data_IF_969024105225
#
_entry.id   IF_969024105225
#
_cell.length_a   1.000
_cell.length_b   1.000
_cell.length_c   1.000
_cell.angle_alpha   90.00
_cell.angle_beta   90.00
_cell.angle_gamma   90.00
#
_symmetry.space_group_name_H-M   'P 1'
#
loop_
_entity.id
_entity.type
_entity.pdbx_description
1 polymer ?
#
# COMPACT_ATOMS: atom_id res chain seq x y z
N UNK A 1 -15.17 4.76 -7.40
CA UNK A 1 -14.57 5.58 -6.24
C UNK A 1 -13.59 4.14 -5.66
N UNK A 2 -12.21 4.26 -5.54
CA UNK A 2 -11.30 3.28 -5.15
C UNK A 2 -11.26 3.57 -3.45
N UNK A 3 -11.69 3.21 -2.65
CA UNK A 3 -11.48 3.26 -1.21
C UNK A 3 -10.18 2.25 -0.64
N UNK A 4 -9.84 1.95 -1.24
CA UNK A 4 -8.94 0.61 -0.35
C UNK A 4 -7.45 0.73 -0.87
N UNK A 5 -6.40 0.78 -0.45
CA UNK A 5 -5.28 0.45 -0.14
C UNK A 5 -5.18 -0.89 0.67
N UNK A 6 -4.21 -1.83 0.28
CA UNK A 6 -4.10 -2.71 0.95
C UNK A 6 -2.63 -3.32 1.92
N UNK A 7 -2.23 -3.53 2.89
CA UNK A 7 -1.02 -3.55 3.18
C UNK A 7 -1.49 -5.61 3.93
N UNK A 8 0.26 -6.28 3.96
CA UNK A 8 0.09 -7.65 3.98
C UNK A 8 0.07 -7.83 5.46
N UNK A 9 -0.06 -8.46 5.85
CA UNK A 9 -0.12 -9.21 7.35
C UNK A 9 0.33 -10.75 7.33
N UNK A 10 1.91 -11.36 8.01
CA UNK A 10 1.69 -12.28 8.11
C UNK A 10 1.15 -12.94 9.70
N UNK A 11 0.53 -14.34 9.38
CA UNK A 11 0.05 -14.74 10.72
C UNK A 11 0.72 -15.87 11.68
N UNK A 12 0.94 -15.97 12.37
CA UNK A 12 2.00 -16.95 13.31
C UNK A 12 0.74 -18.23 14.05
N UNK A 13 1.04 -19.21 12.65
CA UNK A 13 0.75 -20.72 13.21
C UNK A 13 -0.76 -21.34 12.06
N UNK A 14 -0.97 -22.28 12.29
CA UNK A 14 -2.62 -22.68 12.01
C UNK A 14 -4.04 -21.86 12.31
N UNK A 15 -3.86 -20.73 12.66
CA UNK A 15 -4.68 -19.84 13.15
C UNK A 15 -5.60 -19.45 12.12
N UNK A 16 -6.86 -19.37 12.27
CA UNK A 16 -7.72 -18.85 11.35
C UNK A 16 -7.43 -17.53 10.57
N UNK A 17 -7.09 -17.37 9.32
CA UNK A 17 -7.04 -16.06 8.39
C UNK A 17 -7.93 -14.70 9.14
N UNK A 18 -8.93 -15.30 9.26
CA UNK A 18 -10.28 -14.31 9.75
C UNK A 18 -10.48 -13.76 10.67
N UNK A 19 -9.66 -14.41 12.04
CA UNK A 19 -9.38 -14.18 12.99
C UNK A 19 -8.50 -13.17 13.81
N UNK A 20 -7.75 -12.99 12.82
CA UNK A 20 -6.57 -11.60 13.11
C UNK A 20 -6.17 -10.64 14.17
N UNK A 21 -5.49 -11.15 14.84
CA UNK A 21 -5.59 -10.08 16.07
C UNK A 21 -4.45 -10.19 17.50
N UNK A 22 -3.68 -11.15 16.60
CA UNK A 22 -2.58 -11.34 18.11
C UNK A 22 -1.66 -10.54 18.17
N UNK A 23 -0.51 -10.69 19.62
CA UNK A 23 0.37 -9.09 19.52
C UNK A 23 1.52 -10.14 19.03
N UNK A 24 1.77 -11.74 18.02
CA UNK A 24 2.29 -12.15 16.88
C UNK A 24 2.44 -11.92 16.12
N UNK A 25 1.09 -10.80 15.57
CA UNK A 25 1.12 -10.54 13.83
C UNK A 25 1.64 -9.94 13.59
N UNK A 26 2.66 -10.39 12.32
CA UNK A 26 3.86 -9.35 11.50
C UNK A 26 3.09 -8.42 10.38
N UNK A 27 2.64 -6.88 10.43
CA UNK A 27 2.43 -6.14 9.20
C UNK A 27 3.98 -6.02 8.41
N UNK A 28 3.64 -5.41 6.92
CA UNK A 28 4.64 -5.68 6.46
C UNK A 28 4.92 -4.11 5.91
N UNK A 29 6.65 -3.51 6.26
CA UNK A 29 7.15 -2.95 6.11
C UNK A 29 8.17 -2.72 5.01
N UNK A 30 8.39 -1.36 4.88
CA UNK A 30 9.05 -1.06 4.30
C UNK A 30 10.95 -0.89 4.70
N UNK A 31 12.00 -1.86 4.52
CA UNK A 31 12.90 -1.60 5.05
C UNK A 31 14.07 -1.16 4.87
N UNK A 32 14.91 -0.30 5.36
CA UNK A 32 16.00 0.79 5.04
C UNK A 32 17.01 0.59 3.87
N UNK A 33 17.05 -0.71 3.11
CA UNK A 33 17.68 -0.90 1.96
C UNK A 33 16.64 -0.91 1.13
N UNK A 34 14.96 -0.83 0.91
CA UNK A 34 14.23 -0.37 0.36
C UNK A 34 13.69 -2.05 0.55
N UNK A 35 13.62 -2.72 0.62
CA UNK A 35 12.93 -4.45 0.87
C UNK A 35 11.80 -3.78 1.78
N UNK A 36 11.28 -5.49 1.72
CA UNK A 36 9.76 -5.33 2.51
C UNK A 36 10.30 -6.37 3.85
N UNK A 37 9.93 -6.16 4.35
CA UNK A 37 10.17 -7.56 5.89
C UNK A 37 8.99 -7.45 6.58
N UNK A 38 8.24 -8.52 6.98
CA UNK A 38 7.28 -8.76 8.39
C UNK A 38 7.96 -8.36 9.75
N UNK A 39 7.00 -6.89 9.91
CA UNK A 39 8.23 -6.45 11.11
C UNK A 39 6.95 -6.32 12.81
N UNK A 40 7.29 -6.42 13.90
CA UNK A 40 6.21 -6.23 15.04
C UNK A 40 5.87 -4.58 14.79
N UNK A 41 4.85 -4.25 15.30
CA UNK A 41 4.43 -3.25 15.14
C UNK A 41 5.34 -2.24 16.74
N UNK A 42 5.82 -2.74 17.59
CA UNK A 42 6.48 -2.48 18.32
C UNK A 42 8.32 -1.86 17.59
N UNK A 43 8.72 -3.19 17.42
CA UNK A 43 10.14 -3.14 16.57
C UNK A 43 9.93 -1.98 15.39
N UNK A 44 8.99 -1.71 14.29
CA UNK A 44 8.76 -0.81 13.17
C UNK A 44 8.59 0.35 13.81
N UNK A 45 8.22 0.88 14.61
CA UNK A 45 8.01 1.95 15.71
C UNK A 45 10.02 2.30 16.37
N UNK A 46 9.76 2.08 16.64
CA UNK A 46 11.35 1.66 17.19
C UNK A 46 12.65 2.37 15.99
N UNK A 47 12.16 1.91 15.18
CA UNK A 47 13.08 1.63 13.83
C UNK A 47 12.69 2.64 12.93
N UNK A 48 11.40 3.51 12.97
CA UNK A 48 10.66 4.40 12.26
C UNK A 48 10.60 3.91 10.94
N UNK A 49 9.95 2.93 10.72
CA UNK A 49 9.63 2.02 9.55
C UNK A 49 8.77 2.39 8.75
N UNK A 50 7.76 2.63 7.66
CA UNK A 50 6.78 2.82 6.97
C UNK A 50 6.24 1.70 6.47
N UNK A 51 4.95 1.84 6.68
CA UNK A 51 3.86 0.29 6.21
C UNK A 51 4.44 0.06 4.89
N UNK A 52 4.05 -1.10 4.38
CA UNK A 52 4.13 -1.38 3.37
C UNK A 52 2.66 -1.13 2.31
N UNK A 53 2.19 -0.47 1.85
CA UNK A 53 0.71 -0.30 1.09
C UNK A 53 0.84 -0.10 -0.30
N UNK A 54 0.26 -1.26 -1.04
CA UNK A 54 -0.03 -1.45 -2.15
C UNK A 54 -1.48 -1.20 -2.64
N UNK A 55 -1.58 -0.84 -4.08
CA UNK A 55 -2.59 -0.43 -4.81
C UNK A 55 -3.66 -1.93 -5.24
N UNK A 56 -3.41 -3.10 -4.76
CA UNK A 56 -4.49 -3.89 -5.18
C UNK A 56 -3.78 -5.12 -4.17
N UNK A 57 -4.99 -5.79 -3.88
CA UNK A 57 -4.68 -7.33 -2.81
C UNK A 57 -3.50 -8.13 -3.55
N UNK A 58 -4.02 -8.70 -4.92
CA UNK A 58 -2.57 -9.62 -5.71
C UNK A 58 -1.37 -8.63 -5.16
N UNK A 59 -1.22 -7.67 -5.07
CA UNK A 59 0.30 -7.20 -5.21
C UNK A 59 0.77 -7.07 -3.68
N UNK A 60 -0.46 -6.95 -2.51
CA UNK A 60 0.20 -7.03 -1.56
C UNK A 60 0.40 -8.40 -1.24
N UNK A 61 -0.61 -9.63 -1.36
CA UNK A 61 0.02 -11.01 -1.52
C UNK A 61 1.07 -11.35 -2.12
N UNK A 62 1.63 -10.88 -2.91
CA UNK A 62 2.66 -10.87 -3.77
C UNK A 62 4.21 -10.38 -2.95
N UNK A 63 4.49 -9.41 -2.63
CA UNK A 63 4.67 -8.65 -1.61
C UNK A 63 5.30 -9.55 -0.60
N UNK A 64 4.03 -9.46 0.30
CA UNK A 64 3.91 -10.72 1.37
C UNK A 64 5.07 -11.99 1.27
N UNK A 65 4.14 -12.40 -0.04
CA UNK A 65 5.05 -13.70 -0.07
C UNK A 65 6.46 -13.94 -0.26
N UNK A 66 6.83 -12.66 -1.29
CA UNK A 66 8.28 -13.05 -1.22
C UNK A 66 9.00 -12.44 0.09
N UNK A 67 8.52 -11.40 1.02
CA UNK A 67 8.78 -11.30 2.06
C UNK A 67 9.39 -11.79 3.42
N UNK A 68 8.20 -13.05 3.02
CA UNK A 68 8.21 -14.16 4.20
C UNK A 68 9.52 -14.92 4.59
N UNK A 69 9.52 -14.80 5.82
CA UNK A 69 10.96 -15.92 5.88
C UNK A 69 10.20 -17.02 7.19
N UNK A 70 9.36 -16.91 7.41
CA UNK A 70 8.78 -17.62 8.65
C UNK A 70 7.65 -19.21 8.03
N UNK A 71 7.52 -18.77 6.48
CA UNK A 71 6.06 -19.55 5.71
C UNK A 71 5.19 -19.43 6.81
N UNK A 72 4.82 -18.09 6.92
CA UNK A 72 3.35 -18.42 7.69
C UNK A 72 2.22 -18.02 6.83
N UNK A 73 1.20 -17.98 7.00
CA UNK A 73 -0.41 -17.77 6.54
C UNK A 73 -0.02 -15.80 5.66
N UNK A 74 -0.05 -15.84 4.53
CA UNK A 74 0.25 -14.21 4.36
C UNK A 74 -1.85 -14.00 3.77
N UNK A 75 -1.89 -12.65 4.32
CA UNK A 75 -3.27 -12.49 3.98
C UNK A 75 -2.90 -10.71 3.31
N UNK A 76 -3.30 -10.39 2.49
CA UNK A 76 -3.58 -8.88 2.16
C UNK A 76 -4.83 -8.11 2.65
N UNK A 77 -4.73 -7.16 3.25
CA UNK A 77 -5.28 -6.44 4.21
C UNK A 77 -6.04 -5.60 4.15
N UNK A 78 -7.36 -5.15 3.56
CA UNK A 78 -7.52 -3.29 3.07
C UNK A 78 -7.24 -2.39 4.29
N UNK A 79 -6.62 -1.51 4.21
CA UNK A 79 -6.55 -0.49 4.93
C UNK A 79 -7.40 0.72 4.00
N UNK A 80 -8.23 1.44 5.40
CA UNK A 80 -8.58 2.87 5.28
C UNK A 80 -7.62 4.00 4.92
N UNK A 81 -7.32 4.44 3.96
CA UNK A 81 -6.74 5.58 4.03
C UNK A 81 -7.28 6.64 5.00
N UNK A 82 -5.83 7.03 5.62
CA UNK A 82 -5.27 7.97 6.94
C UNK A 82 -6.65 9.58 6.50
N UNK A 83 -7.31 10.15 7.69
CA UNK A 83 -8.55 11.12 7.24
C UNK A 83 -7.51 12.23 6.58
N UNK A 84 -6.25 12.67 6.67
CA UNK A 84 -5.86 13.25 5.95
C UNK A 84 -5.01 13.06 4.28
N UNK A 85 -5.51 11.79 3.97
CA UNK A 85 -5.34 11.34 2.55
C UNK A 85 -6.18 12.26 1.47
N UNK A 86 -5.70 13.13 1.01
CA UNK A 86 -7.17 13.82 0.12
C UNK A 86 -7.42 12.72 -0.94
N UNK A 87 -8.22 11.98 -0.87
CA UNK A 87 -8.96 10.82 -1.42
C UNK A 87 -9.64 11.33 -2.99
N UNK A 88 -10.69 12.55 -2.56
CA UNK A 88 -11.20 13.31 -4.19
C UNK A 88 -10.28 13.78 -4.84
N UNK A 89 -9.03 14.55 -4.43
CA UNK A 89 -8.19 15.28 -5.63
C UNK A 89 -7.54 14.26 -5.93
N UNK A 90 -6.93 13.75 -4.85
CA UNK A 90 -5.96 12.13 -5.95
C UNK A 90 -6.92 12.06 -6.89
N UNK A 91 -7.86 11.25 -6.86
CA UNK A 91 -8.51 10.73 -7.89
C UNK A 91 -9.16 11.64 -9.05
N UNK A 92 -9.36 12.53 -9.05
CA UNK A 92 -9.36 13.80 -9.52
C UNK A 92 -8.43 13.56 -10.69
N UNK A 93 -7.13 14.03 -10.00
CA UNK A 93 -6.03 14.47 -10.67
C UNK A 93 -5.60 12.81 -11.21
N UNK A 94 -5.66 11.84 -10.73
CA UNK A 94 -5.62 10.38 -11.77
C UNK A 94 -6.26 10.36 -12.71
N UNK A 95 -7.66 10.81 -12.92
CA UNK A 95 -8.43 10.75 -13.45
C UNK A 95 -8.21 11.44 -15.01
N UNK A 96 -7.24 12.66 -14.84
CA UNK A 96 -6.55 13.23 -16.32
C UNK A 96 -5.17 12.78 -16.49
N UNK A 97 -4.68 11.63 -15.28
CA UNK A 97 -3.63 11.25 -16.16
C UNK A 97 -4.13 10.41 -16.99
N UNK A 98 -2.83 10.44 -18.21
CA UNK A 98 -2.50 8.97 -19.54
C UNK A 98 -2.51 7.56 -18.91
N UNK A 99 -3.39 6.32 -19.38
CA UNK A 99 -3.38 5.36 -18.49
C UNK A 99 -2.19 4.47 -18.99
N UNK A 100 -1.43 4.92 -19.68
CA UNK A 100 -0.56 4.17 -20.10
C UNK A 100 1.10 4.95 -19.33
N UNK A 101 0.97 5.92 -18.36
CA UNK A 101 1.81 6.36 -17.93
C UNK A 101 2.87 5.26 -16.74
N UNK A 102 3.76 5.41 -16.81
CA UNK A 102 4.43 4.42 -15.84
C UNK A 102 3.98 4.54 -13.91
N UNK A 103 4.04 3.58 -13.64
CA UNK A 103 3.34 3.51 -12.45
C UNK A 103 4.89 3.96 -11.64
N UNK A 104 6.01 4.11 -11.68
CA UNK A 104 6.71 5.04 -10.87
C UNK A 104 6.76 6.59 -11.38
N UNK A 105 6.69 6.53 -12.38
CA UNK A 105 6.43 7.87 -12.74
C UNK A 105 5.27 8.99 -11.72
N UNK A 106 4.14 8.32 -11.84
CA UNK A 106 2.85 8.48 -10.86
C UNK A 106 2.93 8.20 -9.61
N UNK A 107 4.22 7.60 -9.00
CA UNK A 107 4.43 7.09 -7.75
C UNK A 107 5.20 8.55 -7.51
N UNK A 108 6.22 9.23 -8.01
CA UNK A 108 7.29 9.89 -8.10
C UNK A 108 6.51 11.07 -8.17
N UNK A 109 5.62 11.86 -9.28
CA UNK A 109 4.84 12.85 -8.76
C UNK A 109 3.76 13.04 -7.80
N UNK A 110 3.26 12.10 -7.42
CA UNK A 110 1.97 12.37 -6.06
C UNK A 110 3.53 12.33 -4.48
N UNK A 111 4.65 11.68 -4.91
CA UNK A 111 5.19 11.66 -3.27
C UNK A 111 5.71 13.26 -3.65
N UNK A 112 6.20 13.54 -4.76
CA UNK A 112 6.75 15.31 -4.67
C UNK A 112 5.57 16.27 -4.30
N UNK A 113 4.42 15.74 -5.02
CA UNK A 113 3.34 16.86 -4.63
C UNK A 113 2.72 16.59 -3.09
N UNK A 114 3.04 15.80 -2.24
CA UNK A 114 2.75 15.68 -1.30
C UNK A 114 3.49 16.31 -0.21
N UNK A 115 4.89 16.05 -0.42
CA UNK A 115 5.75 16.60 -0.34
C UNK A 115 5.74 18.71 -0.22
N UNK A 116 5.77 18.94 -1.08
CA UNK A 116 5.37 19.89 -1.74
C UNK A 116 4.09 20.75 -1.05
N UNK A 117 3.16 19.98 -0.32
CA UNK A 117 2.08 20.55 0.49
C UNK A 117 2.22 20.47 2.07
N UNK A 118 3.50 20.22 2.36
CA UNK A 118 3.98 20.03 3.45
C UNK A 118 3.53 19.20 3.96
N UNK A 119 3.61 17.58 3.72
CA UNK A 119 3.54 16.36 4.17
C UNK A 119 5.16 15.63 4.46
N UNK A 120 5.26 15.82 5.78
CA UNK A 120 6.19 15.30 6.58
C UNK A 120 6.33 14.18 7.08
N UNK A 121 5.20 13.40 7.12
CA UNK A 121 4.67 11.87 7.58
C UNK A 121 5.45 11.07 6.62
N UNK A 122 6.19 10.55 6.55
CA UNK A 122 6.55 9.06 5.40
C UNK A 122 5.47 8.14 5.23
N UNK A 123 4.85 8.05 6.19
CA UNK A 123 3.64 6.87 6.09
C UNK A 123 2.02 7.48 5.67
N UNK A 124 2.27 8.73 6.02
CA UNK A 124 1.26 9.34 4.83
C UNK A 124 1.36 10.13 3.49
N UNK A 125 2.67 9.90 3.23
CA UNK A 125 3.06 10.17 2.31
C UNK A 125 2.79 8.58 1.21
N UNK A 126 3.30 7.58 1.98
CA UNK A 126 3.00 6.19 1.01
C UNK A 126 1.44 6.04 1.57
N UNK A 127 0.49 5.91 2.36
CA UNK A 127 -0.88 5.97 1.49
C UNK A 127 -1.53 6.73 0.46
N UNK A 128 -0.90 8.16 0.38
CA UNK A 128 -0.98 8.77 -1.04
C UNK A 128 -0.57 7.99 -2.12
N UNK A 129 0.61 7.72 -2.53
CA UNK A 129 1.25 7.18 -3.41
C UNK A 129 0.34 5.68 -3.65
N UNK A 130 0.02 5.44 -2.47
CA UNK A 130 -0.51 3.77 -3.20
C UNK A 130 -2.17 4.08 -3.13
N UNK A 131 -2.54 5.01 -2.89
CA UNK A 131 -4.04 5.45 -3.29
C UNK A 131 -4.08 5.67 -4.64
N UNK A 132 -3.09 6.84 -5.42
CA UNK A 132 -3.01 7.08 -6.29
C UNK A 132 -2.70 6.29 -7.55
N UNK A 133 -1.80 5.46 -7.11
CA UNK A 133 -1.55 4.09 -7.82
C UNK A 133 -3.19 3.15 -7.65
N UNK A 134 -3.31 2.78 -6.88
CA UNK A 134 -4.94 2.00 -6.96
C UNK A 134 -5.85 2.71 -7.65
N UNK A 135 -6.07 4.30 -7.97
CA UNK A 135 -6.83 4.81 -8.62
C UNK A 135 -6.49 4.88 -10.29
N UNK A 136 -5.43 4.63 -10.35
CA UNK A 136 -5.11 4.56 -11.67
C UNK A 136 -4.83 3.01 -12.12
N UNK A 137 -4.89 2.21 -11.40
CA UNK A 137 -5.17 0.31 -11.91
C UNK A 137 -6.63 0.61 -11.87
N UNK A 138 -7.29 1.01 -11.02
CA UNK A 138 -8.97 1.10 -11.76
C UNK A 138 -8.89 1.48 -12.91
N UNK A 139 -8.34 2.75 -13.59
CA UNK A 139 -8.62 3.27 -14.82
C UNK A 139 -8.42 2.51 -15.92
N UNK A 140 -6.97 1.98 -15.73
CA UNK A 140 -6.06 0.54 -16.60
C UNK A 140 -7.45 -0.52 -16.52
N UNK A 141 -7.87 -0.84 -15.43
CA UNK A 141 -9.01 -2.05 -15.33
C UNK A 141 -10.23 -2.12 -16.45
N UNK A 142 -10.61 -0.15 -16.34
CA UNK A 142 -11.72 0.35 -17.41
C UNK A 142 -11.61 0.29 -18.43
N UNK A 143 -10.18 0.72 -19.06
CA UNK A 143 -9.97 1.07 -20.29
C UNK A 143 -9.90 -0.55 -21.15
N UNK A 144 -8.87 -1.25 -20.37
CA UNK A 144 -8.83 -2.86 -20.80
C UNK A 144 -10.66 -3.50 -20.35
N UNK A 145 -11.34 -3.02 -20.07
CA UNK A 145 -12.75 -3.81 -20.27
C UNK A 145 -13.36 -2.85 -21.44
N UNK A 146 -13.49 -1.58 -21.47
CA UNK A 146 -14.13 -1.29 -22.37
C UNK A 146 -12.87 -1.10 -23.82
N UNK A 147 -11.76 -2.37 -24.18
CA UNK A 147 -11.16 -2.42 -25.50
C UNK A 147 -10.72 -0.88 -25.96
N UNK A 148 -10.63 0.11 -25.29
CA UNK A 148 -10.15 1.29 -25.97
C UNK A 148 -8.80 1.12 -26.14
#
# INVERSE_FOLDING_TARGET
MVDTIYSAVEFYGKGDPYFGGTAADWALYKTEDGRHAFISAADAQRRKLVMAYFPTEAEAEKAGAAASTRKGSISAVPIKPRLEVPTAQISWIVGNKHVGEEDSELAEDFAYRAKRAGAADPDLIAQIVAYALACHRANQALVAHFRL
#
